data_IF_180396005866
#
_entry.id   IF_180396005866
#
_cell.length_a   1.000
_cell.length_b   1.000
_cell.length_c   1.000
_cell.angle_alpha   90.00
_cell.angle_beta   90.00
_cell.angle_gamma   90.00
#
_symmetry.space_group_name_H-M   'P 1'
#
loop_
_entity.id
_entity.type
_entity.pdbx_description
1 polymer ?
#
# COMPACT_ATOMS: atom_id res chain seq x y z
N UNK A 1 10.53 10.88 -10.00
CA UNK A 1 11.46 9.66 -10.38
C UNK A 1 10.83 8.15 -10.32
N UNK A 2 11.49 7.54 -10.77
CA UNK A 2 10.77 6.33 -11.34
C UNK A 2 10.29 5.06 -10.21
N UNK A 3 9.71 4.57 -9.78
CA UNK A 3 9.32 4.02 -8.63
C UNK A 3 10.63 2.83 -8.37
N UNK A 4 11.36 2.58 -9.40
CA UNK A 4 11.89 1.21 -9.22
C UNK A 4 13.49 1.12 -9.11
N UNK A 5 14.15 2.61 -8.93
CA UNK A 5 15.43 3.00 -8.75
C UNK A 5 16.17 2.85 -7.34
N UNK A 6 16.80 2.17 -7.03
CA UNK A 6 17.12 2.12 -5.43
C UNK A 6 17.19 3.37 -4.79
N UNK A 7 17.93 4.44 -5.38
CA UNK A 7 17.73 5.65 -4.82
C UNK A 7 16.23 6.84 -5.07
N UNK A 8 15.06 6.17 -5.86
CA UNK A 8 13.63 6.36 -5.39
C UNK A 8 13.29 6.10 -3.81
N UNK A 9 13.41 4.69 -3.83
CA UNK A 9 13.32 3.74 -2.45
C UNK A 9 14.04 4.53 -0.99
N UNK A 10 15.50 4.86 -1.78
CA UNK A 10 16.23 5.30 0.05
C UNK A 10 16.09 6.86 0.19
N UNK A 11 15.43 7.25 -0.74
CA UNK A 11 15.39 8.81 -0.80
C UNK A 11 13.83 9.28 -0.51
N UNK A 12 12.82 7.86 -0.65
CA UNK A 12 11.21 7.99 0.59
C UNK A 12 11.59 7.54 1.47
N UNK A 13 12.42 6.51 2.45
CA UNK A 13 12.98 6.48 3.52
C UNK A 13 13.39 7.39 4.06
N UNK A 14 14.77 8.33 3.26
CA UNK A 14 15.09 9.54 4.06
C UNK A 14 14.01 10.63 4.51
N UNK A 15 13.02 10.62 3.69
CA UNK A 15 11.58 11.73 3.31
C UNK A 15 10.96 11.33 4.35
N UNK A 16 10.71 9.58 4.92
CA UNK A 16 9.68 9.71 5.60
C UNK A 16 10.47 9.66 7.61
N UNK A 17 11.89 9.12 7.64
CA UNK A 17 12.65 9.39 8.76
C UNK A 17 12.94 11.09 8.99
N UNK A 18 12.80 12.18 8.11
CA UNK A 18 12.71 13.75 8.16
C UNK A 18 11.21 13.94 8.70
N UNK A 19 10.87 13.50 8.94
CA UNK A 19 8.78 13.73 8.90
C UNK A 19 8.85 13.05 10.59
N UNK A 20 9.18 12.01 10.66
CA UNK A 20 8.77 11.34 12.32
C UNK A 20 9.51 12.15 13.15
N UNK A 21 8.78 12.36 14.42
CA UNK A 21 9.54 12.95 15.63
C UNK A 21 10.56 12.30 16.28
N UNK A 22 10.82 10.88 15.97
CA UNK A 22 12.40 10.10 16.38
C UNK A 22 12.41 9.13 15.78
N UNK A 23 14.17 8.81 15.01
CA UNK A 23 14.62 7.87 14.50
C UNK A 23 15.47 7.06 15.52
N UNK A 24 14.67 6.25 16.76
CA UNK A 24 14.91 5.50 17.60
C UNK A 24 14.32 4.43 17.94
N UNK A 25 14.79 3.32 18.46
CA UNK A 25 14.08 2.47 18.75
C UNK A 25 13.03 2.41 20.15
N UNK A 26 11.75 2.04 19.55
CA UNK A 26 10.93 2.55 21.01
C UNK A 26 10.06 1.13 20.95
N UNK A 27 8.85 0.87 22.15
CA UNK A 27 8.07 -0.35 21.80
C UNK A 27 6.56 0.13 22.71
N UNK A 28 5.39 -0.18 22.19
CA UNK A 28 4.71 -0.20 22.67
C UNK A 28 3.78 -1.23 22.64
N UNK A 29 3.68 -1.83 23.93
CA UNK A 29 2.90 -3.33 24.66
C UNK A 29 3.90 -4.63 23.60
N UNK A 30 2.81 -4.45 22.19
CA UNK A 30 3.58 -6.03 22.02
C UNK A 30 4.31 -6.16 20.80
N UNK A 31 4.11 -4.19 20.49
CA UNK A 31 4.63 -3.58 19.17
C UNK A 31 5.88 -3.29 19.38
N UNK A 32 6.59 -3.09 17.97
CA UNK A 32 8.15 -2.74 18.09
C UNK A 32 8.21 -1.58 17.20
N UNK A 33 8.92 -0.61 16.85
CA UNK A 33 9.40 0.29 15.92
C UNK A 33 11.18 -0.43 16.41
N UNK A 34 11.98 -0.57 15.27
CA UNK A 34 13.03 -1.27 15.24
C UNK A 34 14.16 -0.36 13.49
N UNK A 35 14.79 0.35 13.47
CA UNK A 35 15.31 1.21 13.02
C UNK A 35 16.39 0.46 11.74
N UNK A 36 16.66 0.02 11.01
CA UNK A 36 17.85 -1.12 10.50
C UNK A 36 18.32 0.25 9.67
N UNK A 37 19.78 0.39 10.41
CA UNK A 37 20.64 1.97 9.94
C UNK A 37 21.50 1.44 8.62
N UNK A 38 21.56 0.29 8.13
CA UNK A 38 22.16 0.07 6.78
C UNK A 38 22.61 -1.36 6.32
N UNK A 39 21.67 -1.36 5.10
CA UNK A 39 21.58 -3.33 4.59
C UNK A 39 22.10 -2.71 3.35
N UNK A 40 23.33 -3.55 3.01
CA UNK A 40 23.97 -3.30 1.61
C UNK A 40 23.77 -5.04 0.85
N UNK A 41 22.83 -4.98 0.00
CA UNK A 41 23.12 -6.08 -0.47
C UNK A 41 21.45 -6.72 -1.84
N UNK A 42 21.40 -7.45 -1.86
CA UNK A 42 19.95 -7.84 -2.59
C UNK A 42 18.17 -7.57 -2.03
N UNK A 43 17.84 -6.56 -2.21
CA UNK A 43 16.38 -5.95 -1.83
C UNK A 43 14.63 -6.78 -2.54
N UNK A 44 14.05 -7.14 -1.86
CA UNK A 44 12.95 -6.79 -2.63
C UNK A 44 12.46 -5.44 -2.75
N UNK A 45 12.19 -4.98 -4.25
CA UNK A 45 10.76 -4.08 -4.46
C UNK A 45 9.81 -4.35 -4.90
N UNK A 46 9.02 -3.69 -5.34
CA UNK A 46 7.47 -3.92 -5.67
C UNK A 46 7.79 -5.18 -6.65
N UNK A 47 7.88 -5.14 -7.75
CA UNK A 47 7.78 -6.49 -8.32
C UNK A 47 9.28 -6.89 -8.74
N UNK A 48 10.17 -6.75 -8.33
CA UNK A 48 11.50 -7.14 -8.48
C UNK A 48 12.45 -7.26 -7.50
N UNK A 49 13.41 -7.71 -7.66
CA UNK A 49 14.85 -7.72 -6.57
C UNK A 49 15.74 -6.92 -7.28
N UNK A 50 16.33 -6.00 -6.51
CA UNK A 50 17.43 -4.77 -6.87
C UNK A 50 18.68 -4.99 -6.11
N UNK A 51 19.93 -4.62 -6.45
CA UNK A 51 21.16 -4.63 -5.56
C UNK A 51 20.77 -3.63 -5.28
N UNK A 52 21.41 -2.88 -4.25
CA UNK A 52 21.75 -1.16 -3.48
C UNK A 52 22.45 -1.09 -2.24
N UNK A 53 22.10 0.01 -1.66
CA UNK A 53 21.78 0.49 0.09
C UNK A 53 20.85 0.73 0.29
N UNK A 54 20.56 0.37 1.33
CA UNK A 54 18.82 1.27 2.02
C UNK A 54 19.54 1.39 3.24
N UNK A 55 19.27 2.03 3.72
CA UNK A 55 19.42 3.19 5.68
C UNK A 55 18.41 3.83 6.40
N UNK A 56 18.47 3.57 7.30
CA UNK A 56 17.25 4.34 7.97
C UNK A 56 15.94 3.19 8.12
N UNK A 57 15.69 2.18 7.88
CA UNK A 57 14.11 1.48 7.56
C UNK A 57 13.68 1.31 8.88
N UNK A 58 12.78 1.89 8.52
CA UNK A 58 11.59 1.79 10.03
C UNK A 58 11.11 0.45 9.29
N UNK A 59 11.57 -0.61 11.24
CA UNK A 59 10.68 -1.56 10.79
C UNK A 59 9.80 -1.99 11.76
N UNK A 60 8.09 -2.48 11.59
CA UNK A 60 7.72 -2.49 12.81
C UNK A 60 7.17 -4.13 12.67
N UNK A 61 7.34 -4.51 14.47
CA UNK A 61 7.05 -6.21 14.89
C UNK A 61 6.34 -6.46 15.72
N UNK A 62 5.53 -7.06 15.25
CA UNK A 62 4.64 -7.59 16.82
C UNK A 62 4.97 -8.66 17.12
N UNK A 63 5.14 -8.96 18.57
CA UNK A 63 5.27 -10.09 19.37
C UNK A 63 6.43 -11.06 18.13
N UNK A 64 7.33 -10.02 18.00
CA UNK A 64 8.81 -10.32 17.42
C UNK A 64 8.54 -10.75 16.29
N UNK A 65 7.70 -10.78 15.54
CA UNK A 65 7.41 -11.22 13.79
C UNK A 65 7.59 -10.02 13.57
N UNK A 66 8.73 -9.99 11.81
CA UNK A 66 8.60 -8.60 11.83
C UNK A 66 7.25 -8.74 10.89
N UNK A 67 6.47 -7.74 11.42
CA UNK A 67 4.89 -7.30 10.07
C UNK A 67 5.30 -6.61 9.03
N UNK A 68 5.69 -5.12 9.32
CA UNK A 68 6.15 -4.51 7.74
C UNK A 68 7.62 -3.58 8.01
N UNK A 69 8.28 -3.52 6.85
CA UNK A 69 9.40 -2.33 6.84
C UNK A 69 9.40 -1.44 5.65
N UNK A 70 9.29 -0.27 5.94
CA UNK A 70 9.41 0.73 4.66
C UNK A 70 10.53 0.76 3.73
N UNK A 71 10.27 -0.51 2.75
CA UNK A 71 10.74 -0.98 1.90
C UNK A 71 10.67 -0.71 0.57
N UNK A 72 11.39 -1.63 -0.54
CA UNK A 72 11.10 -1.21 -1.83
C UNK A 72 9.89 -1.59 -2.50
N UNK A 73 9.02 -2.72 -1.82
CA UNK A 73 7.77 -3.12 -1.98
C UNK A 73 6.77 -2.37 -1.12
N UNK A 74 7.07 -1.65 0.05
CA UNK A 74 5.70 -0.65 0.40
C UNK A 74 5.92 0.38 -0.69
N UNK A 75 7.10 1.26 -0.72
CA UNK A 75 7.10 2.50 -1.45
C UNK A 75 6.60 2.33 -2.89
N UNK A 76 7.06 1.09 -3.42
CA UNK A 76 6.50 0.78 -4.96
C UNK A 76 5.36 0.49 -4.95
N UNK A 77 4.56 -0.12 -4.29
CA UNK A 77 3.45 -1.04 -3.74
C UNK A 77 2.26 0.38 -3.87
N UNK A 78 2.82 1.30 -2.90
CA UNK A 78 1.98 2.51 -2.72
C UNK A 78 1.53 3.50 -3.57
N UNK A 79 2.59 3.21 -4.97
CA UNK A 79 3.01 4.60 -5.91
C UNK A 79 1.68 5.08 -7.04
N UNK A 80 1.06 3.78 -7.31
CA UNK A 80 0.07 4.04 -8.06
C UNK A 80 -1.33 4.55 -7.03
N UNK A 81 -1.34 4.05 -6.05
CA UNK A 81 -2.61 4.66 -5.10
C UNK A 81 -2.52 6.27 -4.59
N UNK A 82 -0.81 6.43 -4.16
CA UNK A 82 -0.45 7.81 -4.11
C UNK A 82 -0.78 8.66 -5.03
N UNK A 83 -0.31 8.22 -6.33
CA UNK A 83 -0.12 8.93 -7.68
C UNK A 83 -2.32 9.10 -7.67
N UNK A 84 -2.37 8.45 -7.63
CA UNK A 84 -4.12 8.61 -8.28
C UNK A 84 -5.05 9.48 -6.94
N UNK A 85 -4.86 8.96 -5.64
CA UNK A 85 -5.64 9.95 -4.18
C UNK A 85 -5.70 10.71 -4.81
N UNK A 86 -6.80 11.64 -4.33
CA UNK A 86 -7.87 12.89 -4.84
C UNK A 86 -8.68 12.65 -3.76
N UNK A 87 -9.21 14.22 -3.22
CA UNK A 87 -10.44 14.35 -2.82
C UNK A 87 -10.26 13.68 -0.83
N UNK A 88 -11.73 13.41 -0.39
CA UNK A 88 -11.84 12.53 0.74
C UNK A 88 -11.43 10.92 0.20
N UNK A 89 -10.14 10.64 1.33
CA UNK A 89 -9.73 9.17 1.53
C UNK A 89 -9.38 8.32 2.30
N UNK A 90 -10.23 7.33 1.96
CA UNK A 90 -10.62 6.38 3.08
C UNK A 90 -9.53 5.61 3.04
N UNK A 91 -8.79 4.99 4.02
CA UNK A 91 -7.57 3.51 4.22
C UNK A 91 -8.12 2.70 5.26
N UNK A 92 -7.69 1.48 5.39
CA UNK A 92 -7.88 0.36 5.84
C UNK A 92 -6.48 -0.10 6.30
N UNK A 93 -6.18 0.17 7.35
CA UNK A 93 -4.55 -0.55 7.86
C UNK A 93 -4.05 0.76 7.93
N UNK A 94 -3.52 1.00 8.80
CA UNK A 94 -2.36 1.96 9.77
C UNK A 94 -1.09 2.12 9.12
N UNK A 95 -0.67 0.45 9.64
CA UNK A 95 0.54 0.65 9.51
C UNK A 95 1.77 1.61 10.35
N UNK A 96 3.00 1.64 9.75
CA UNK A 96 4.00 2.71 10.66
C UNK A 96 3.40 4.33 9.92
N UNK A 97 2.60 4.21 9.50
CA UNK A 97 1.60 5.96 9.07
C UNK A 97 2.54 6.08 7.59
N UNK A 98 3.46 5.64 7.05
CA UNK A 98 4.09 6.22 5.95
C UNK A 98 2.85 6.38 4.91
N UNK A 99 1.90 5.74 4.16
CA UNK A 99 1.01 5.99 3.65
C UNK A 99 0.28 7.51 3.55
N UNK A 100 -0.22 7.42 4.51
CA UNK A 100 -1.42 7.89 5.30
C UNK A 100 -0.71 9.52 5.48
N UNK A 101 0.53 9.58 5.90
CA UNK A 101 1.00 11.15 5.55
C UNK A 101 1.52 11.56 4.17
N UNK A 102 2.07 10.15 3.14
CA UNK A 102 2.01 10.81 2.01
C UNK A 102 0.90 11.35 1.14
N UNK A 103 -0.13 10.57 1.43
CA UNK A 103 -1.69 11.33 1.11
C UNK A 103 -2.30 12.76 1.75
N UNK A 104 -1.97 12.95 3.05
CA UNK A 104 -2.16 14.43 4.09
C UNK A 104 -1.26 15.24 3.46
N UNK A 105 -0.07 15.26 2.91
CA UNK A 105 0.70 15.77 2.22
C UNK A 105 0.45 16.60 0.97
N UNK A 106 -0.43 15.86 0.30
CA UNK A 106 -1.08 15.96 -1.14
C UNK A 106 -2.18 17.03 -1.01
N UNK A 107 -2.13 18.30 -2.00
CA UNK A 107 -2.53 19.55 -1.89
C UNK A 107 -4.17 19.11 -2.26
N UNK A 108 -4.21 18.11 -3.71
CA UNK A 108 -5.40 16.92 -4.02
C UNK A 108 -6.46 16.21 -3.25
N UNK A 109 -5.54 16.12 -1.89
CA UNK A 109 -6.02 15.67 -0.86
C UNK A 109 -6.68 16.20 0.25
N UNK A 110 -7.84 15.90 0.51
CA UNK A 110 -8.57 16.79 1.32
C UNK A 110 -8.97 16.45 2.53
N UNK A 111 -8.92 15.03 2.83
CA UNK A 111 -8.96 14.44 4.35
C UNK A 111 -8.57 12.38 4.00
N UNK A 112 -7.67 12.26 5.00
CA UNK A 112 -7.76 10.94 4.89
C UNK A 112 -8.47 10.71 6.20
N UNK A 113 -9.44 9.33 6.05
CA UNK A 113 -9.98 8.32 7.34
C UNK A 113 -9.50 7.55 7.54
N UNK A 114 -8.65 7.04 8.27
CA UNK A 114 -8.14 5.75 8.42
C UNK A 114 -8.93 4.65 9.30
N UNK A 115 -9.09 3.36 8.72
CA UNK A 115 -9.45 2.58 9.98
C UNK A 115 -8.14 1.35 10.15
N UNK A 116 -8.26 1.69 11.29
CA UNK A 116 -7.34 0.39 12.27
C UNK A 116 -7.74 0.51 13.51
N UNK A 117 -7.93 -1.62 13.48
CA UNK A 117 -8.59 -1.90 14.86
C UNK A 117 -7.85 -2.14 15.85
N UNK A 118 -5.97 -2.23 15.63
CA UNK A 118 -4.98 -2.07 16.44
C UNK A 118 -4.65 -1.00 17.31
N UNK A 119 -5.14 -1.07 18.71
CA UNK A 119 -4.62 0.17 19.31
C UNK A 119 -3.00 0.13 19.80
N UNK A 120 -1.91 -0.45 19.66
CA UNK A 120 -0.76 -0.71 19.58
C UNK A 120 -0.37 0.36 18.41
N UNK A 121 -0.87 0.02 16.96
CA UNK A 121 -0.31 0.16 15.85
C UNK A 121 -0.70 2.04 15.60
N UNK A 122 -2.36 2.64 16.34
CA UNK A 122 -2.59 3.74 16.67
C UNK A 122 -1.42 4.74 17.24
N UNK A 123 -0.81 3.84 18.58
CA UNK A 123 -0.27 4.69 19.87
C UNK A 123 1.20 4.60 19.35
N UNK A 124 1.65 3.69 18.71
CA UNK A 124 2.70 3.47 17.58
C UNK A 124 2.93 4.77 16.44
N UNK A 125 2.06 5.41 16.20
CA UNK A 125 1.87 6.27 15.02
C UNK A 125 1.58 7.28 15.57
N UNK A 126 1.01 7.81 16.51
CA UNK A 126 1.06 8.85 17.73
C UNK A 126 2.33 9.30 18.39
N UNK A 127 3.29 8.22 18.42
CA UNK A 127 4.42 8.51 18.66
C UNK A 127 5.29 8.72 17.89
N UNK A 128 5.42 8.47 16.90
CA UNK A 128 5.83 8.88 15.29
C UNK A 128 5.49 9.99 14.62
N UNK A 129 4.36 11.01 15.09
CA UNK A 129 3.83 11.41 14.01
C UNK A 129 2.89 12.96 15.09
N UNK A 130 3.33 14.15 14.88
CA UNK A 130 2.55 15.38 15.08
C UNK A 130 0.83 15.13 14.78
N UNK A 131 0.36 15.92 15.27
CA UNK A 131 -1.44 15.82 15.19
C UNK A 131 -1.32 16.65 13.75
N UNK A 132 -2.25 15.49 12.65
CA UNK A 132 -2.08 15.95 11.23
C UNK A 132 -3.78 16.25 10.95
N UNK A 133 -3.81 17.61 10.82
CA UNK A 133 -5.53 17.93 10.59
C UNK A 133 -6.29 17.41 9.56
N UNK A 134 -5.62 16.81 8.57
CA UNK A 134 -6.10 15.76 7.41
C UNK A 134 -6.49 14.29 7.84
N UNK A 135 -5.73 14.10 8.64
CA UNK A 135 -5.55 12.80 9.08
C UNK A 135 -6.97 12.49 10.57
N UNK A 136 -7.53 11.57 9.96
CA UNK A 136 -8.82 10.89 10.82
C UNK A 136 -8.44 9.52 11.23
N UNK A 137 -8.21 9.31 12.46
CA UNK A 137 -8.08 7.99 12.75
C UNK A 137 -8.97 7.15 13.67
N UNK A 138 -9.59 6.69 13.15
CA UNK A 138 -10.96 6.06 13.72
C UNK A 138 -10.12 4.03 14.45
N UNK A 139 -10.48 4.12 15.68
CA UNK A 139 -10.33 2.80 16.27
C UNK A 139 -10.97 2.15 16.40
N UNK A 140 -11.53 0.84 14.96
CA UNK A 140 -12.45 -0.07 14.86
C UNK A 140 -12.13 -1.02 13.82
N UNK A 141 -13.14 -1.82 13.64
CA UNK A 141 -12.95 -2.80 12.58
C UNK A 141 -13.49 -2.50 11.00
N UNK A 142 -13.02 -2.30 10.23
CA UNK A 142 -13.28 -1.23 9.16
C UNK A 142 -14.37 -2.05 8.15
N UNK A 143 -14.33 -3.44 8.45
CA UNK A 143 -15.56 -4.24 8.21
C UNK A 143 -16.95 -3.68 8.75
N UNK A 144 -17.28 -2.87 10.05
CA UNK A 144 -18.03 -2.48 10.88
C UNK A 144 -18.65 -1.50 10.18
N UNK A 145 -17.66 -0.54 9.86
CA UNK A 145 -18.34 0.69 9.18
C UNK A 145 -19.49 1.07 8.66
N UNK A 146 -19.84 2.02 8.42
CA UNK A 146 -20.77 2.53 7.05
C UNK A 146 -21.27 3.67 6.91
N UNK A 147 -21.70 3.84 5.71
CA UNK A 147 -22.26 5.34 5.30
C UNK A 147 -21.12 6.53 4.62
N UNK A 148 -20.00 5.82 5.03
CA UNK A 148 -17.93 6.69 4.45
C UNK A 148 -19.11 6.99 2.29
N UNK A 149 -18.31 8.10 2.39
CA UNK A 149 -18.09 9.04 0.80
C UNK A 149 -16.41 9.26 1.08
N UNK A 150 -16.52 8.39 -0.37
CA UNK A 150 -15.15 8.26 -0.39
C UNK A 150 -14.44 8.62 -2.06
N UNK A 151 -13.86 9.64 -2.24
CA UNK A 151 -13.04 10.10 -3.26
C UNK A 151 -12.04 8.88 -3.96
N UNK A 152 -11.22 8.40 -3.22
CA UNK A 152 -10.42 7.63 -3.31
C UNK A 152 -10.86 6.33 -1.81
N UNK A 153 -10.67 5.38 -2.35
CA UNK A 153 -10.63 4.30 -1.09
C UNK A 153 -9.60 3.19 -1.10
N UNK A 154 -9.06 2.87 0.18
CA UNK A 154 -7.33 1.91 -0.66
C UNK A 154 -7.70 1.05 0.80
N UNK A 155 -7.48 -0.05 0.48
CA UNK A 155 -7.15 -1.16 1.36
C UNK A 155 -5.68 -1.59 1.57
N UNK A 156 -5.48 -1.98 2.79
CA UNK A 156 -4.13 -3.19 3.05
C UNK A 156 -4.16 -3.82 3.99
N UNK A 157 -4.28 -4.62 4.30
CA UNK A 157 -4.27 -5.54 5.26
C UNK A 157 -4.20 -7.29 4.98
N UNK A 158 -4.05 -7.45 3.66
CA UNK A 158 -3.41 -8.74 3.23
C UNK A 158 -2.36 -8.98 3.73
N UNK A 159 -1.33 -8.51 4.22
CA UNK A 159 0.10 -9.01 4.55
C UNK A 159 1.21 -9.40 3.14
N UNK A 160 0.84 -8.85 2.32
CA UNK A 160 1.40 -9.48 0.79
C UNK A 160 0.98 -10.70 0.26
N UNK A 161 -0.22 -11.22 0.65
CA UNK A 161 -1.07 -12.51 0.30
C UNK A 161 -2.09 -11.85 -0.41
N UNK A 162 -2.48 -12.55 -1.95
CA UNK A 162 -3.32 -12.39 -2.80
C UNK A 162 -3.98 -14.00 -2.81
N UNK A 163 -5.06 -13.44 -1.97
CA UNK A 163 -6.21 -14.50 -1.55
C UNK A 163 -7.57 -14.16 -2.09
N UNK A 164 -8.57 -14.77 -1.42
CA UNK A 164 -9.98 -14.80 -2.01
C UNK A 164 -10.93 -13.42 -0.79
N UNK A 165 -10.21 -13.24 0.07
CA UNK A 165 -10.17 -11.96 1.01
C UNK A 165 -10.59 -10.50 0.57
N UNK A 166 -9.97 -10.40 -0.40
CA UNK A 166 -9.48 -9.14 -1.37
C UNK A 166 -10.49 -9.12 -1.96
N UNK A 167 -11.27 -9.99 -2.44
CA UNK A 167 -12.80 -9.43 -2.99
C UNK A 167 -13.98 -9.73 -2.49
N UNK A 168 -13.93 -10.24 -1.57
CA UNK A 168 -15.28 -10.06 -0.29
C UNK A 168 -15.05 -8.63 0.44
N UNK A 169 -13.97 -8.35 0.29
CA UNK A 169 -13.78 -6.93 1.22
C UNK A 169 -14.11 -5.67 -0.08
N UNK A 170 -13.78 -6.15 -1.36
CA UNK A 170 -13.94 -5.20 -2.34
C UNK A 170 -15.65 -5.04 -2.33
N UNK A 171 -16.77 -6.53 -2.29
CA UNK A 171 -17.68 -6.36 -2.08
C UNK A 171 -18.80 -5.68 -0.80
N UNK A 172 -17.79 -5.72 0.28
CA UNK A 172 -18.18 -5.71 1.39
C UNK A 172 -17.95 -3.56 1.50
N UNK A 173 -16.73 -3.53 1.08
CA UNK A 173 -16.36 -1.71 1.38
C UNK A 173 -17.78 -0.84 0.33
N UNK A 174 -17.69 -1.33 -0.57
CA UNK A 174 -18.44 -1.14 -2.32
C UNK A 174 -19.84 -0.81 -1.54
N UNK A 175 -20.75 -2.35 -0.84
CA UNK A 175 -21.61 -2.05 -0.10
C UNK A 175 -22.01 -0.92 1.00
N UNK A 176 -21.03 -0.90 1.71
CA UNK A 176 -21.11 -0.22 3.04
C UNK A 176 -20.92 1.31 3.05
N UNK A 177 -19.80 1.79 1.84
CA UNK A 177 -19.71 3.39 1.23
C UNK A 177 -19.77 3.36 0.26
N UNK A 178 -20.00 4.81 -0.06
CA UNK A 178 -20.39 5.49 -1.46
C UNK A 178 -18.66 5.58 -1.93
N UNK A 179 -18.28 4.91 -2.68
CA UNK A 179 -16.79 4.66 -3.31
C UNK A 179 -16.62 4.97 -4.45
N UNK A 180 -15.79 5.96 -5.27
CA UNK A 180 -15.90 6.68 -6.60
C UNK A 180 -15.10 5.29 -6.92
N UNK A 181 -13.80 5.38 -6.45
CA UNK A 181 -12.84 4.61 -6.94
C UNK A 181 -12.03 3.73 -5.60
N UNK A 182 -11.93 2.70 -6.10
CA UNK A 182 -11.45 1.74 -4.80
C UNK A 182 -9.96 0.93 -5.03
N UNK A 183 -9.38 0.80 -4.58
CA UNK A 183 -8.06 -0.03 -4.51
C UNK A 183 -7.22 -0.80 -3.79
N UNK A 184 -6.16 -1.65 -4.02
CA UNK A 184 -5.77 -2.69 -2.61
C UNK A 184 -4.70 -2.78 -2.72
N UNK A 185 -3.72 -2.54 -2.00
CA UNK A 185 -2.01 -2.81 -2.30
C UNK A 185 -1.79 -4.10 -3.07
N UNK A 186 -1.07 -4.25 -3.98
CA UNK A 186 -0.88 -5.17 -4.88
C UNK A 186 -1.54 -4.99 -6.16
N UNK A 187 -3.05 -4.47 -6.46
CA UNK A 187 -3.68 -3.93 -7.69
C UNK A 187 -2.96 -4.53 -8.74
N UNK A 188 -2.35 -3.58 -8.79
CA UNK A 188 -1.34 -3.49 -10.20
C UNK A 188 -0.57 -4.16 -10.41
N UNK A 189 -0.12 -5.06 -9.69
CA UNK A 189 0.56 -6.05 -9.53
C UNK A 189 0.01 -7.39 -10.12
N UNK A 190 -1.07 -7.29 -9.19
CA UNK A 190 -1.81 -8.39 -9.44
C UNK A 190 -2.28 -8.32 -11.30
N UNK A 191 -2.44 -7.52 -11.40
CA UNK A 191 -3.23 -7.23 -13.09
C UNK A 191 -2.21 -7.23 -14.30
N UNK A 192 -1.14 -6.74 -13.86
CA UNK A 192 0.13 -7.26 -14.64
C UNK A 192 0.73 -8.66 -14.61
N UNK A 193 0.04 -9.78 -13.76
CA UNK A 193 -0.02 -10.89 -13.32
C UNK A 193 -0.82 -11.99 -14.50
N UNK A 194 -2.04 -10.87 -14.82
CA UNK A 194 -2.52 -11.89 -15.51
C UNK A 194 -1.86 -11.56 -16.86
N UNK A 195 -2.43 -12.81 -18.22
CA UNK A 195 -2.27 -13.09 -19.59
C UNK A 195 -3.13 -11.80 -20.26
N UNK A 196 -2.48 -11.65 -21.23
CA UNK A 196 -3.36 -10.81 -22.08
C UNK A 196 -4.47 -11.15 -22.68
N UNK A 197 -4.98 -12.16 -22.72
CA UNK A 197 -6.19 -13.01 -23.15
C UNK A 197 -7.46 -12.68 -21.93
N UNK A 198 -7.04 -12.94 -20.69
CA UNK A 198 -7.64 -12.34 -19.76
C UNK A 198 -8.12 -11.12 -19.58
N UNK A 199 -7.17 -9.83 -19.75
CA UNK A 199 -7.01 -8.52 -19.92
C UNK A 199 -8.41 -7.90 -20.70
N UNK A 200 -7.92 -8.94 -22.01
CA UNK A 200 -9.12 -8.64 -23.29
C UNK A 200 -10.37 -8.81 -22.66
N UNK A 201 -10.74 -10.17 -21.79
CA UNK A 201 -12.15 -9.94 -21.80
C UNK A 201 -12.75 -9.55 -20.30
N UNK A 202 -11.38 -9.44 -19.84
CA UNK A 202 -12.17 -8.27 -18.20
C UNK A 202 -13.35 -7.57 -18.67
N UNK A 203 -14.14 -7.65 -17.36
CA UNK A 203 -14.42 -6.69 -16.70
C UNK A 203 -13.94 -5.81 -15.88
N UNK A 204 -12.63 -5.26 -15.88
CA UNK A 204 -11.62 -4.53 -14.87
C UNK A 204 -12.36 -2.94 -15.01
N UNK A 205 -12.41 -2.47 -13.76
CA UNK A 205 -12.38 -0.52 -13.78
C UNK A 205 -11.24 -0.53 -14.55
N UNK A 206 -11.85 1.08 -15.12
CA UNK A 206 -10.76 1.33 -16.49
C UNK A 206 -9.74 2.30 -15.59
N UNK A 207 -9.50 2.54 -14.35
CA UNK A 207 -9.20 3.34 -13.18
C UNK A 207 -7.76 2.71 -12.80
N UNK A 208 -7.92 0.87 -13.04
CA UNK A 208 -7.52 -0.25 -12.20
C UNK A 208 -6.21 -0.21 -13.71
N UNK A 209 -6.78 -0.59 -14.68
CA UNK A 209 -5.86 -0.26 -15.98
C UNK A 209 -4.97 0.56 -16.02
N UNK A 210 -5.66 1.76 -16.00
CA UNK A 210 -5.15 3.22 -16.17
C UNK A 210 -3.65 3.24 -15.04
N UNK A 211 -3.45 2.93 -13.92
CA UNK A 211 -2.62 2.75 -12.69
C UNK A 211 -1.60 1.05 -13.22
N UNK A 212 -2.26 0.15 -13.59
CA UNK A 212 -1.38 -0.66 -13.64
C UNK A 212 -0.60 -0.54 -15.38
N UNK A 213 -1.28 -0.02 -16.46
CA UNK A 213 -0.37 0.46 -17.37
C UNK A 213 0.65 1.36 -17.00
N UNK A 214 0.40 2.32 -16.09
CA UNK A 214 1.28 3.46 -15.61
C UNK A 214 2.33 3.29 -15.11
N UNK A 215 2.51 2.13 -13.92
CA UNK A 215 3.63 1.49 -13.34
C UNK A 215 3.98 0.45 -14.25
N UNK A 216 3.20 -0.25 -15.08
CA UNK A 216 4.26 -1.55 -16.11
C UNK A 216 4.68 -0.45 -17.19
N UNK A 217 4.55 0.53 -17.75
CA UNK A 217 4.82 1.02 -18.77
C UNK A 217 6.79 1.33 -18.24
N UNK A 218 6.44 2.23 -16.91
CA UNK A 218 7.59 2.66 -15.81
C UNK A 218 8.50 1.34 -15.87
N UNK A 219 7.88 0.07 -15.27
CA UNK A 219 9.00 -0.96 -15.00
C UNK A 219 9.33 -1.50 -16.20
N UNK A 220 9.01 -1.67 -17.63
CA UNK A 220 9.32 -2.53 -18.89
C UNK A 220 9.91 -1.31 -19.20
N UNK A 221 10.05 -0.10 -19.26
CA UNK A 221 10.88 1.21 -19.70
C UNK A 221 12.53 1.12 -18.72
N UNK A 222 12.45 0.30 -17.74
CA UNK A 222 13.11 0.20 -16.50
C UNK A 222 14.34 -1.13 -16.92
N UNK A 223 15.80 -0.54 -16.43
CA UNK A 223 16.94 -1.35 -16.47
C UNK A 223 15.99 -2.95 -15.63
N UNK A 224 15.31 -3.14 -15.01
CA UNK A 224 14.82 -3.99 -14.35
C UNK A 224 13.56 -4.82 -15.39
N UNK A 225 13.14 -4.49 -16.41
CA UNK A 225 12.58 -5.10 -17.62
C UNK A 225 12.29 -6.56 -17.74
N UNK A 226 13.56 -7.14 -16.94
CA UNK A 226 14.09 -8.70 -17.46
C UNK A 226 13.52 -9.39 -16.24
N UNK A 227 13.45 -8.66 -15.17
CA UNK A 227 13.48 -8.98 -13.74
C UNK A 227 11.89 -8.93 -13.34
N UNK A 228 11.03 -9.01 -14.17
CA UNK A 228 9.35 -8.92 -13.53
C UNK A 228 9.51 -10.03 -12.74
N UNK A 229 8.59 -9.70 -11.36
CA UNK A 229 8.59 -11.19 -10.47
C UNK A 229 7.05 -11.03 -10.27
N UNK A 230 6.20 -11.62 -11.23
CA UNK A 230 4.78 -11.88 -11.14
C UNK A 230 4.12 -12.63 -10.19
N UNK A 231 2.60 -11.77 -9.79
CA UNK A 231 1.92 -12.85 -8.65
C UNK A 231 1.92 -14.22 -9.77
N UNK A 232 1.87 -15.53 -8.58
CA UNK A 232 1.75 -16.93 -9.49
C UNK A 232 -0.14 -16.60 -10.37
N UNK A 233 0.32 -16.99 -11.72
CA UNK A 233 -0.81 -16.80 -12.21
C UNK A 233 -2.42 -17.59 -12.12
N UNK A 234 -1.94 -18.98 -11.04
CA UNK A 234 -2.96 -19.79 -10.96
C UNK A 234 -3.53 -18.66 -9.53
N UNK A 235 -3.00 -18.32 -8.89
CA UNK A 235 -3.65 -17.31 -8.21
C UNK A 235 -4.43 -16.11 -8.40
N UNK A 236 -3.64 -15.32 -9.14
CA UNK A 236 -4.36 -13.96 -10.16
C UNK A 236 -5.46 -14.33 -10.86
N UNK A 237 -4.94 -15.65 -11.63
CA UNK A 237 -6.27 -15.98 -12.60
C UNK A 237 -7.36 -16.51 -11.36
N UNK A 238 -7.32 -17.03 -10.24
CA UNK A 238 -8.69 -17.01 -9.31
C UNK A 238 -9.27 -15.92 -8.33
N UNK A 239 -8.08 -14.78 -8.23
CA UNK A 239 -8.74 -13.75 -7.46
C UNK A 239 -9.77 -13.06 -8.79
N UNK A 240 -9.53 -13.02 -10.47
CA UNK A 240 -9.74 -12.25 -11.26
C UNK A 240 -11.12 -13.11 -11.72
N UNK A 241 -11.42 -14.09 -11.50
CA UNK A 241 -12.43 -15.30 -12.31
C UNK A 241 -13.51 -14.91 -11.37
N UNK A 242 -12.81 -14.51 -9.44
CA UNK A 242 -14.27 -13.74 -8.71
C UNK A 242 -14.55 -12.33 -9.05
N UNK A 243 -13.71 -11.48 -9.47
CA UNK A 243 -13.61 -10.50 -9.46
C UNK A 243 -14.77 -10.01 -10.81
N UNK A 244 -14.90 -10.90 -11.88
CA UNK A 244 -15.64 -10.57 -12.78
C UNK A 244 -16.65 -11.38 -12.61
N UNK A 245 -17.34 -12.15 -11.41
CA UNK A 245 -18.74 -12.31 -11.14
C UNK A 245 -19.15 -11.28 -10.74
N UNK A 246 -18.64 -9.86 -10.32
CA UNK A 246 -19.00 -9.05 -9.48
C UNK A 246 -19.01 -7.79 -9.94
N UNK A 247 -18.16 -7.44 -11.10
CA UNK A 247 -17.91 -6.15 -11.52
C UNK A 247 -18.54 -6.43 -13.24
N UNK A 248 -19.35 -7.52 -13.57
CA UNK A 248 -20.55 -7.43 -14.18
C UNK A 248 -21.93 -6.39 -13.90
#
# INVERSE_FOLDING_TARGET
MIPFKSSYYQNKIEEFAAKVKTNEDFSVNHCRIYWDFYKEGKHKGYMHVFKGVLRNVPCLYENDMLWMSLNGEEIGGYYEALRRAKGIVGVVGLGIGYFVEELASKAKVKKVIVYENNEDIIEIYNKLFDKNEKIEIVNCDAREVQGGNFDFFFVDIYRHEYNEDIVDDYKLFNKNHNIKEYSFFGMEHFILSLREEDIKEAVIPEYWLAMSKNVGDKFFESKYKDNFIPVSYKKAKSIYDKFKLILL
#
